data_IF_380653080597
#
_entry.id   IF_380653080597
#
_cell.length_a   1.000
_cell.length_b   1.000
_cell.length_c   1.000
_cell.angle_alpha   90.00
_cell.angle_beta   90.00
_cell.angle_gamma   90.00
#
_symmetry.space_group_name_H-M   'P 1'
#
loop_
_entity.id
_entity.type
_entity.pdbx_description
1 polymer ?
#
# COMPACT_ATOMS: atom_id res chain seq x y z
N UNK A 1 -15.37 10.18 12.77
CA UNK A 1 -14.96 9.21 13.93
C UNK A 1 -15.88 9.08 15.28
N UNK A 2 -16.23 8.15 16.17
CA UNK A 2 -16.46 8.61 16.98
C UNK A 2 -16.66 9.85 18.03
N UNK A 3 -17.77 10.34 18.06
CA UNK A 3 -17.76 11.72 18.67
C UNK A 3 -17.49 11.52 20.20
N UNK A 4 -17.31 10.55 21.18
CA UNK A 4 -17.19 9.84 22.48
C UNK A 4 -15.61 9.90 22.64
N UNK A 5 -14.82 10.06 22.13
CA UNK A 5 -13.89 9.94 21.78
C UNK A 5 -12.68 11.00 21.67
N UNK A 6 -12.05 11.46 23.03
CA UNK A 6 -11.33 12.44 22.99
C UNK A 6 -9.76 12.62 21.96
N UNK A 7 -9.82 13.60 21.15
CA UNK A 7 -8.07 13.81 21.17
C UNK A 7 -6.94 13.39 21.34
N UNK A 8 -6.15 12.63 21.04
CA UNK A 8 -5.20 12.34 22.13
C UNK A 8 -3.69 13.28 21.28
N UNK A 9 -2.95 13.90 21.60
CA UNK A 9 -1.42 14.24 21.94
C UNK A 9 -0.44 13.61 22.65
N UNK A 10 0.32 12.35 21.58
CA UNK A 10 1.29 11.55 22.14
C UNK A 10 2.34 12.40 22.18
N UNK A 11 2.89 11.97 23.90
CA UNK A 11 4.10 12.33 24.16
C UNK A 11 5.16 12.51 23.24
N UNK A 12 6.18 13.00 22.87
CA UNK A 12 7.35 13.22 22.23
C UNK A 12 8.19 12.01 22.56
N UNK A 13 8.52 11.58 20.97
CA UNK A 13 9.46 10.55 21.30
C UNK A 13 10.93 11.71 21.14
N UNK A 14 12.07 11.33 21.46
CA UNK A 14 13.41 11.63 21.44
C UNK A 14 13.93 10.82 20.66
N UNK A 15 14.80 11.08 19.60
CA UNK A 15 15.94 10.66 18.52
C UNK A 15 17.15 11.28 18.72
N UNK A 16 17.57 10.00 18.56
CA UNK A 16 19.53 10.52 18.31
C UNK A 16 19.64 11.02 17.24
N UNK A 17 20.80 11.56 16.82
CA UNK A 17 21.24 12.99 15.90
C UNK A 17 20.85 11.70 14.77
N UNK A 18 21.35 10.81 14.55
CA UNK A 18 21.16 10.01 13.23
C UNK A 18 19.47 9.51 12.45
N UNK A 19 18.69 9.23 13.51
CA UNK A 19 17.50 8.98 13.22
C UNK A 19 16.46 10.80 12.92
N UNK A 20 17.36 11.48 13.84
CA UNK A 20 16.74 12.88 13.28
C UNK A 20 17.03 13.57 12.02
N UNK A 21 18.13 13.17 11.53
CA UNK A 21 18.66 13.59 9.66
C UNK A 21 17.59 12.78 9.21
N UNK A 22 17.49 11.45 9.34
CA UNK A 22 16.53 10.58 8.06
C UNK A 22 14.89 11.28 8.47
N UNK A 23 14.81 11.47 9.74
CA UNK A 23 12.93 12.25 9.88
C UNK A 23 13.13 13.48 8.87
N UNK A 24 14.06 13.97 9.08
CA UNK A 24 14.02 15.39 8.89
C UNK A 24 14.17 15.49 7.10
N UNK A 25 15.18 14.63 6.64
CA UNK A 25 14.87 13.81 4.71
C UNK A 25 13.92 13.80 4.57
N UNK A 26 13.46 12.79 5.16
CA UNK A 26 11.49 12.29 4.74
C UNK A 26 10.70 12.99 5.05
N UNK A 27 10.62 13.67 6.00
CA UNK A 27 9.52 15.04 5.51
C UNK A 27 9.76 15.80 4.90
N UNK A 28 11.40 16.20 4.43
CA UNK A 28 11.53 17.18 3.46
C UNK A 28 10.79 16.40 2.00
N UNK A 29 11.32 15.38 2.11
CA UNK A 29 10.76 14.72 0.63
C UNK A 29 9.12 14.85 0.17
N UNK A 30 8.83 14.59 1.59
CA UNK A 30 6.91 14.49 1.44
C UNK A 30 6.54 15.87 1.38
N UNK A 31 7.08 17.21 1.87
CA UNK A 31 6.58 18.21 1.60
C UNK A 31 6.86 18.89 0.12
N UNK A 32 8.16 18.39 -0.37
CA UNK A 32 8.37 18.94 -1.58
C UNK A 32 7.47 18.24 -3.08
N UNK A 33 7.14 16.89 -2.37
CA UNK A 33 5.83 15.88 -2.50
C UNK A 33 4.69 16.80 -2.85
N UNK A 34 4.30 17.49 -1.61
CA UNK A 34 3.04 17.91 -1.65
C UNK A 34 2.13 16.92 -0.74
N UNK A 35 2.76 15.82 -0.18
CA UNK A 35 1.75 15.07 0.63
C UNK A 35 1.45 15.03 2.17
N UNK A 36 2.34 16.44 2.72
CA UNK A 36 2.24 16.94 3.68
C UNK A 36 2.24 18.43 3.75
N UNK A 37 1.11 19.14 4.60
CA UNK A 37 1.73 20.95 5.18
C UNK A 37 2.02 20.65 6.69
N UNK A 38 2.54 21.62 7.12
CA UNK A 38 2.46 21.84 8.09
C UNK A 38 1.05 22.95 8.66
N UNK A 39 0.81 22.78 10.23
CA UNK A 39 -0.50 22.78 11.07
C UNK A 39 -0.15 23.30 12.37
N UNK A 40 -0.85 24.51 12.63
CA UNK A 40 -1.03 24.88 14.09
C UNK A 40 -2.05 24.30 15.04
N UNK A 41 -1.81 24.05 16.10
CA UNK A 41 -2.48 23.51 17.07
C UNK A 41 -3.21 22.46 16.89
N UNK A 42 -2.93 21.34 16.10
CA UNK A 42 -4.00 20.01 16.19
C UNK A 42 -4.40 19.51 17.06
N UNK A 43 -5.12 19.42 17.00
CA UNK A 43 -5.86 18.32 18.23
C UNK A 43 -5.67 16.41 18.52
N UNK A 44 -5.38 16.09 17.33
CA UNK A 44 -4.58 15.13 17.12
C UNK A 44 -3.03 15.06 16.64
N UNK A 45 -1.90 14.22 17.51
CA UNK A 45 -0.80 14.65 16.87
C UNK A 45 -0.32 13.12 17.22
N UNK A 46 0.23 12.59 16.58
CA UNK A 46 0.97 11.44 16.35
C UNK A 46 2.65 11.50 16.59
N UNK A 47 2.99 10.38 16.84
CA UNK A 47 4.34 10.80 16.89
C UNK A 47 5.47 9.74 15.42
N UNK A 48 6.48 10.15 15.22
CA UNK A 48 6.80 9.52 14.10
C UNK A 48 7.66 8.06 14.54
N UNK A 49 7.47 7.08 13.83
CA UNK A 49 8.80 5.73 13.93
C UNK A 49 9.30 5.61 12.72
N UNK A 50 10.10 5.55 12.94
CA UNK A 50 11.63 4.33 11.61
C UNK A 50 11.59 3.07 11.87
N UNK A 51 11.13 2.78 10.95
CA UNK A 51 11.47 1.01 10.30
C UNK A 51 12.18 0.84 9.41
N UNK A 52 13.24 -0.16 9.74
CA UNK A 52 14.04 -0.73 9.26
C UNK A 52 13.93 -1.48 7.67
N UNK A 53 13.85 -1.10 6.57
CA UNK A 53 13.74 -2.26 5.86
C UNK A 53 14.69 -3.36 5.49
N UNK A 54 14.45 -4.22 4.84
CA UNK A 54 15.49 -5.34 4.66
C UNK A 54 16.54 -5.41 4.11
N UNK A 55 16.56 -4.04 3.20
CA UNK A 55 17.90 -3.38 2.34
C UNK A 55 18.56 -2.57 3.46
N UNK A 56 18.20 -2.64 4.50
CA UNK A 56 19.09 -1.77 5.71
C UNK A 56 18.27 -0.29 5.80
N UNK A 57 17.91 0.52 4.34
CA UNK A 57 17.19 1.57 4.65
C UNK A 57 16.03 1.91 5.62
N UNK A 58 15.21 2.86 6.05
CA UNK A 58 15.01 3.49 7.17
C UNK A 58 14.08 3.90 6.41
N UNK A 59 12.51 3.68 6.80
CA UNK A 59 11.20 4.46 6.62
C UNK A 59 10.61 4.78 7.29
N UNK A 60 10.17 6.19 7.65
CA UNK A 60 9.55 7.43 8.17
C UNK A 60 7.87 6.33 8.37
N UNK A 61 7.32 6.38 9.49
CA UNK A 61 5.79 5.76 9.54
C UNK A 61 5.61 6.75 10.94
N UNK A 62 3.88 7.02 10.72
CA UNK A 62 3.57 7.66 11.68
C UNK A 62 2.59 6.89 12.27
N UNK A 63 2.44 7.12 13.75
CA UNK A 63 1.80 6.45 14.88
C UNK A 63 0.36 6.74 14.69
N UNK A 64 -0.25 6.22 14.00
CA UNK A 64 -1.66 6.44 14.34
C UNK A 64 -2.76 5.20 15.42
N UNK A 65 -1.99 4.91 16.52
CA UNK A 65 -2.77 4.07 16.69
C UNK A 65 -3.62 4.63 17.80
N UNK A 66 -3.75 6.20 18.03
CA UNK A 66 -5.00 6.21 18.84
C UNK A 66 -6.00 6.90 18.00
N UNK A 67 -5.64 7.32 16.78
CA UNK A 67 -6.15 7.76 16.14
C UNK A 67 -7.24 6.48 15.45
N UNK A 68 -6.88 5.61 15.17
CA UNK A 68 -7.17 4.48 14.59
C UNK A 68 -8.49 3.58 15.72
N UNK A 69 -8.19 3.90 17.27
CA UNK A 69 -9.05 3.56 17.82
C UNK A 69 -10.57 4.31 17.66
N UNK A 70 -10.06 5.35 17.38
CA UNK A 70 -11.46 6.20 17.02
C UNK A 70 -11.98 6.25 15.76
N UNK A 71 -11.37 5.91 14.90
CA UNK A 71 -11.91 5.67 13.68
C UNK A 71 -12.90 4.28 13.75
N UNK A 72 -14.07 4.77 13.09
CA UNK A 72 -15.04 3.09 12.84
C UNK A 72 -14.25 2.49 11.67
N UNK A 73 -14.53 1.51 11.71
CA UNK A 73 -14.12 -0.03 11.33
C UNK A 73 -15.12 0.29 9.74
N UNK A 74 -13.97 0.47 8.81
CA UNK A 74 -14.80 0.39 6.91
C UNK A 74 -14.75 -1.15 6.80
N UNK A 75 -16.12 -1.64 6.50
CA UNK A 75 -16.91 -3.33 6.74
C UNK A 75 -16.47 -3.78 5.11
N UNK A 76 -15.57 -2.93 4.37
CA UNK A 76 -15.86 -2.58 2.83
C UNK A 76 -15.03 -4.20 2.69
N UNK A 77 -15.21 -5.38 1.78
CA UNK A 77 -14.67 -6.90 1.81
C UNK A 77 -13.65 -6.68 0.86
N UNK A 78 -12.81 -6.95 1.63
CA UNK A 78 -11.20 -6.70 0.74
C UNK A 78 -11.73 -8.62 -0.29
N UNK A 79 -10.88 -8.45 -1.44
CA UNK A 79 -11.24 -9.46 -2.43
C UNK A 79 -10.24 -10.80 -1.75
N UNK A 80 -11.07 -11.97 -1.95
CA UNK A 80 -10.23 -13.17 -1.72
C UNK A 80 -8.98 -13.04 -2.40
N UNK A 81 -8.15 -13.35 -1.63
CA UNK A 81 -6.27 -13.76 -2.39
C UNK A 81 -6.85 -15.34 -3.19
N UNK A 82 -6.88 -16.20 -2.62
CA UNK A 82 -7.75 -17.23 -3.37
C UNK A 82 -8.15 -17.54 -4.65
N UNK A 83 -9.11 -16.70 -4.77
CA UNK A 83 -10.37 -16.34 -5.63
C UNK A 83 -9.48 -15.27 -6.93
N UNK A 84 -8.42 -14.05 -6.42
CA UNK A 84 -7.84 -13.52 -7.52
C UNK A 84 -6.06 -14.36 -7.95
N UNK A 85 -5.91 -15.19 -7.57
CA UNK A 85 -4.73 -16.29 -7.41
C UNK A 85 -5.65 -17.45 -8.46
N UNK A 86 -6.38 -17.76 -8.24
CA UNK A 86 -6.85 -18.82 -8.71
C UNK A 86 -7.80 -18.59 -10.42
N UNK A 87 -8.02 -17.31 -10.41
CA UNK A 87 -8.56 -16.76 -11.95
C UNK A 87 -7.41 -16.32 -12.45
N UNK A 88 -6.22 -16.37 -12.11
CA UNK A 88 -5.34 -16.01 -12.55
C UNK A 88 -4.07 -16.75 -13.15
N UNK A 89 -4.38 -18.25 -12.68
CA UNK A 89 -4.16 -19.44 -13.18
C UNK A 89 -4.38 -20.20 -14.68
N UNK A 90 -3.24 -20.93 -15.06
CA UNK A 90 -3.44 -21.26 -16.34
C UNK A 90 -3.31 -20.00 -17.66
N UNK A 91 -3.25 -18.98 -17.27
CA UNK A 91 -3.05 -17.81 -18.21
C UNK A 91 -1.67 -17.63 -18.85
N UNK A 92 -1.16 -17.73 -20.51
CA UNK A 92 -0.34 -17.86 -21.55
C UNK A 92 0.64 -16.75 -20.77
N UNK A 93 0.23 -15.45 -20.59
CA UNK A 93 0.70 -13.96 -20.38
C UNK A 93 0.17 -13.28 -19.12
N UNK A 94 1.36 -12.99 -18.66
CA UNK A 94 1.09 -12.02 -17.26
C UNK A 94 2.20 -10.60 -17.74
N UNK A 95 1.59 -10.08 -16.58
CA UNK A 95 2.15 -8.68 -16.58
C UNK A 95 1.44 -8.35 -15.16
N UNK A 96 2.53 -7.85 -14.53
CA UNK A 96 2.18 -7.43 -12.81
C UNK A 96 2.90 -6.17 -12.89
N UNK A 97 1.87 -5.09 -12.02
CA UNK A 97 1.92 -3.66 -12.33
C UNK A 97 1.92 -3.69 -10.44
N UNK A 98 2.67 -2.68 -10.33
CA UNK A 98 2.56 -1.73 -8.49
C UNK A 98 2.05 -0.28 -9.28
N UNK A 99 1.10 0.42 -8.35
CA UNK A 99 0.84 1.48 -7.88
C UNK A 99 2.09 2.25 -7.14
N UNK A 100 2.42 3.15 -7.68
CA UNK A 100 3.25 4.13 -7.31
C UNK A 100 2.67 4.95 -6.00
N UNK A 101 3.22 4.39 -4.93
CA UNK A 101 2.77 5.09 -3.33
C UNK A 101 1.04 5.46 -3.58
N UNK A 102 0.39 3.79 -3.49
CA UNK A 102 -0.60 3.82 -3.95
C UNK A 102 -1.74 4.77 -3.24
N UNK A 103 -1.70 4.73 -1.50
CA UNK A 103 -2.35 5.51 -1.11
C UNK A 103 -2.41 6.92 -1.27
N UNK A 104 -1.30 7.47 -1.09
CA UNK A 104 -0.71 8.91 -1.54
C UNK A 104 -1.54 9.39 -2.72
N UNK A 105 -1.72 9.17 -3.09
CA UNK A 105 -2.55 9.14 -5.19
C UNK A 105 -4.42 9.33 -4.56
N UNK A 106 -4.17 9.28 -3.28
CA UNK A 106 -6.08 9.53 -2.70
C UNK A 106 -6.44 10.75 -1.95
N UNK A 107 -6.63 11.60 -1.90
CA UNK A 107 -6.92 13.05 -1.42
C UNK A 107 -7.43 12.85 -0.22
N UNK A 108 -6.96 13.16 0.73
CA UNK A 108 -7.55 13.42 2.43
C UNK A 108 -8.75 14.29 2.13
N UNK A 109 -10.10 13.86 2.85
CA UNK A 109 -11.40 15.22 2.95
C UNK A 109 -10.53 16.47 3.78
N UNK A 110 -10.79 17.13 3.52
CA UNK A 110 -10.04 18.68 4.28
C UNK A 110 -10.35 18.71 5.65
N UNK A 111 -11.72 18.01 6.26
CA UNK A 111 -12.00 17.86 7.53
C UNK A 111 -11.42 16.79 8.57
N UNK A 112 -10.59 15.90 7.77
CA UNK A 112 -9.20 15.01 8.34
C UNK A 112 -8.19 14.90 7.95
N UNK A 113 -7.78 15.72 7.29
CA UNK A 113 -6.19 16.41 7.12
C UNK A 113 -5.75 16.77 8.60
N UNK A 114 -6.15 17.43 9.09
CA UNK A 114 -5.57 17.81 11.02
C UNK A 114 -5.66 16.82 11.75
N UNK A 115 -6.03 15.61 11.58
CA UNK A 115 -6.43 14.74 12.19
C UNK A 115 -5.39 13.81 12.03
N UNK A 116 -4.41 13.77 10.84
CA UNK A 116 -3.18 13.02 10.80
C UNK A 116 -2.16 13.79 11.16
N UNK A 117 -2.50 14.50 11.58
CA UNK A 117 -1.10 15.35 12.33
C UNK A 117 -0.35 14.68 12.98
N UNK A 118 1.20 14.84 12.68
CA UNK A 118 2.38 14.11 13.65
C UNK A 118 3.42 15.17 13.74
N UNK A 119 4.40 15.32 14.89
CA UNK A 119 5.22 16.06 15.51
C UNK A 119 6.59 15.44 14.95
N UNK A 120 7.53 16.35 14.39
CA UNK A 120 8.90 16.45 14.30
C UNK A 120 9.78 16.94 15.68
N UNK A 121 10.86 17.46 15.43
CA UNK A 121 11.60 18.18 16.24
C UNK A 121 11.60 19.70 15.34
N UNK A 122 11.12 19.94 14.77
CA UNK A 122 11.06 21.34 13.92
C UNK A 122 9.33 22.23 14.14
N UNK A 123 8.70 21.12 13.46
CA UNK A 123 7.25 21.57 13.49
C UNK A 123 6.20 20.47 13.63
N UNK A 124 4.94 20.63 13.95
CA UNK A 124 4.05 19.78 12.93
C UNK A 124 3.11 19.55 11.82
N UNK A 125 3.37 18.51 11.14
CA UNK A 125 2.42 18.43 9.65
C UNK A 125 1.28 17.49 10.34
N UNK A 126 0.41 17.62 8.74
CA UNK A 126 -0.35 16.57 8.39
C UNK A 126 -0.29 16.06 7.48
N UNK A 127 -1.00 15.01 6.80
CA UNK A 127 -1.01 14.53 5.84
C UNK A 127 -2.10 15.41 4.50
N UNK A 128 -2.37 15.66 3.84
CA UNK A 128 -2.88 16.20 2.44
C UNK A 128 -3.51 14.95 1.60
N UNK A 129 -2.93 13.77 1.62
CA UNK A 129 -3.45 12.57 1.27
C UNK A 129 -3.20 11.44 1.64
N UNK A 130 -3.63 10.20 1.48
CA UNK A 130 -4.22 9.07 2.69
C UNK A 130 -2.66 8.63 2.81
N UNK A 131 -2.41 8.42 3.88
CA UNK A 131 -1.24 7.46 4.45
C UNK A 131 -1.18 6.39 4.95
N UNK A 132 -0.30 5.78 4.57
CA UNK A 132 -0.33 4.46 5.26
C UNK A 132 -0.26 4.29 6.73
N UNK A 133 -0.66 3.29 7.17
CA UNK A 133 -1.21 3.05 8.90
C UNK A 133 -2.24 3.79 9.04
N UNK A 134 -3.52 4.26 8.58
CA UNK A 134 -4.62 4.90 8.67
C UNK A 134 -5.62 3.34 8.25
N UNK A 135 -6.27 3.27 9.45
CA UNK A 135 -7.04 2.12 9.53
C UNK A 135 -8.13 1.43 8.60
N UNK A 136 -8.59 2.18 7.73
CA UNK A 136 -9.06 2.09 6.48
C UNK A 136 -8.71 2.26 5.36
N UNK A 137 -7.61 2.81 5.45
CA UNK A 137 -6.38 3.07 4.10
C UNK A 137 -6.38 1.86 3.14
N UNK A 138 -6.97 0.65 3.43
CA UNK A 138 -6.87 -0.39 2.35
C UNK A 138 -8.39 -0.31 1.98
N UNK A 139 -9.14 -0.51 2.66
CA UNK A 139 -10.60 -0.50 2.44
C UNK A 139 -10.48 0.52 1.19
N UNK A 140 -10.47 1.69 1.85
CA UNK A 140 -10.98 3.13 0.61
C UNK A 140 -9.84 2.47 -0.36
N UNK A 141 -8.88 2.25 -0.43
CA UNK A 141 -8.06 2.00 -2.06
C UNK A 141 -8.52 0.82 -2.60
N UNK A 142 -8.97 -0.62 -1.99
CA UNK A 142 -9.66 -1.63 -2.89
C UNK A 142 -10.66 -0.58 -3.39
N UNK A 143 -11.75 -0.06 -2.81
CA UNK A 143 -13.17 0.42 -2.97
C UNK A 143 -13.01 1.60 -4.37
N UNK A 144 -11.47 2.21 -4.19
CA UNK A 144 -11.15 2.96 -5.45
C UNK A 144 -10.30 1.92 -6.39
N UNK A 145 -9.83 1.10 -6.45
CA UNK A 145 -9.81 0.04 -7.36
C UNK A 145 -10.49 -0.51 -8.01
N UNK A 146 -11.65 -1.54 -7.36
CA UNK A 146 -12.72 -1.79 -7.74
C UNK A 146 -13.34 -1.17 -8.73
N UNK A 147 -13.75 0.40 -8.28
CA UNK A 147 -14.74 1.01 -9.08
C UNK A 147 -13.97 1.74 -10.57
N UNK A 148 -12.71 1.77 -10.47
CA UNK A 148 -11.62 1.82 -11.27
C UNK A 148 -11.41 1.15 -12.81
N UNK A 149 -11.37 -0.10 -11.95
CA UNK A 149 -11.29 -1.69 -13.05
C UNK A 149 -12.43 -2.04 -13.15
N UNK A 150 -13.47 -1.79 -12.64
CA UNK A 150 -14.89 -2.62 -12.78
C UNK A 150 -15.09 -3.20 -14.52
N UNK A 151 -14.82 -2.56 -15.46
CA UNK A 151 -15.04 -3.50 -16.67
C UNK A 151 -14.05 -4.57 -16.97
N UNK A 152 -13.33 -4.74 -16.27
CA UNK A 152 -11.78 -5.66 -16.79
C UNK A 152 -11.96 -6.31 -15.29
N UNK A 153 -11.94 -6.06 -14.16
CA UNK A 153 -12.19 -6.68 -13.09
C UNK A 153 -12.75 -8.09 -13.14
N UNK A 154 -11.83 -9.33 -13.25
CA UNK A 154 -12.52 -11.28 -13.00
C UNK A 154 -12.16 -11.23 -14.64
N UNK A 155 -11.93 -10.32 -15.70
CA UNK A 155 -11.73 -11.04 -16.96
C UNK A 155 -10.48 -11.02 -17.33
N UNK A 156 -9.47 -10.00 -17.22
CA UNK A 156 -8.40 -9.94 -17.44
C UNK A 156 -7.26 -9.00 -16.81
N UNK A 157 -7.97 -8.49 -15.90
CA UNK A 157 -7.36 -7.96 -14.67
C UNK A 157 -7.63 -8.35 -13.41
N UNK A 158 -6.86 -8.45 -12.55
CA UNK A 158 -7.18 -8.86 -11.03
C UNK A 158 -6.73 -7.65 -10.45
N UNK A 159 -6.95 -6.90 -9.42
CA UNK A 159 -6.02 -6.11 -8.31
C UNK A 159 -6.56 -6.25 -7.03
N UNK A 160 -5.21 -5.98 -6.07
CA UNK A 160 -5.76 -6.35 -5.07
C UNK A 160 -4.32 -5.08 -3.90
N UNK A 161 -5.09 -4.12 -3.94
CA UNK A 161 -4.70 -2.46 -3.11
C UNK A 161 -3.64 -2.54 -3.96
N UNK A 162 -2.43 -2.44 -3.91
CA UNK A 162 -1.45 -1.49 -4.96
C UNK A 162 -0.56 -2.54 -6.10
N UNK A 163 -1.16 -3.74 -5.94
CA UNK A 163 -0.76 -4.65 -6.42
C UNK A 163 -2.35 -5.16 -7.90
N UNK A 164 -1.26 -4.85 -9.00
CA UNK A 164 -2.49 -4.88 -10.18
C UNK A 164 -1.67 -6.34 -11.01
N UNK A 165 -2.95 -7.23 -11.96
CA UNK A 165 -2.27 -8.40 -12.79
C UNK A 165 -2.87 -8.42 -13.73
N UNK A 166 -2.52 -8.04 -14.62
CA UNK A 166 -3.30 -8.19 -16.41
C UNK A 166 -2.73 -9.99 -16.31
N UNK A 167 -3.49 -10.62 -17.18
CA UNK A 167 -3.72 -11.88 -17.51
C UNK A 167 -4.35 -12.04 -18.96
N UNK A 168 -3.64 -13.17 -19.77
CA UNK A 168 -4.27 -13.13 -20.63
C UNK A 168 -4.18 -14.78 -21.57
N UNK A 169 -5.31 -14.85 -21.86
CA UNK A 169 -5.38 -16.79 -22.12
C UNK A 169 -4.55 -16.84 -23.80
N UNK A 170 -4.44 -15.92 -24.38
CA UNK A 170 -3.79 -16.16 -25.69
C UNK A 170 -2.74 -15.09 -25.67
N UNK A 171 -1.40 -14.93 -26.64
CA UNK A 171 -0.13 -14.47 -26.21
C UNK A 171 -0.85 -12.65 -27.36
N UNK A 172 -1.27 -13.38 -28.51
CA UNK A 172 -1.94 -12.30 -29.36
C UNK A 172 -2.82 -11.04 -28.22
N UNK A 173 -3.59 -11.85 -27.83
CA UNK A 173 -4.55 -10.53 -26.53
C UNK A 173 -4.30 -9.82 -25.51
N UNK A 174 -2.41 -10.14 -25.39
CA UNK A 174 -1.68 -9.78 -24.53
C UNK A 174 -1.43 -7.92 -24.16
N UNK A 175 -1.55 -7.59 -25.52
CA UNK A 175 -1.67 -5.96 -25.96
C UNK A 175 -2.71 -5.85 -25.52
N UNK A 176 -3.89 -5.70 -26.67
CA UNK A 176 -4.95 -5.19 -26.43
C UNK A 176 -5.64 -5.53 -24.92
N UNK A 177 -5.26 -6.46 -23.91
CA UNK A 177 -5.43 -6.17 -22.71
C UNK A 177 -4.73 -4.94 -21.82
N UNK A 178 -3.72 -4.95 -22.09
CA UNK A 178 -2.54 -3.93 -21.36
C UNK A 178 -3.03 -2.18 -22.02
N UNK A 179 -3.43 -2.52 -23.27
CA UNK A 179 -4.08 -0.48 -23.68
C UNK A 179 -4.91 -0.48 -23.22
N UNK A 180 -6.14 -0.94 -22.52
CA UNK A 180 -7.88 -1.00 -21.98
C UNK A 180 -6.94 -0.31 -20.80
N UNK A 181 -6.03 -1.63 -20.04
CA UNK A 181 -5.87 -1.12 -18.46
C UNK A 181 -5.00 0.32 -18.78
N UNK A 182 -3.99 0.65 -19.73
CA UNK A 182 -3.63 1.72 -19.65
C UNK A 182 -4.58 2.94 -19.79
N UNK A 183 -6.05 2.97 -20.82
CA UNK A 183 -6.09 3.89 -21.04
C UNK A 183 -7.18 4.05 -19.66
N UNK A 184 -7.36 2.81 -18.94
CA UNK A 184 -8.05 3.13 -17.60
C UNK A 184 -7.64 3.73 -16.53
N UNK A 185 -6.46 3.72 -16.36
CA UNK A 185 -4.97 4.09 -15.82
C UNK A 185 -5.28 5.44 -15.92
N UNK A 186 -4.93 6.20 -17.21
CA UNK A 186 -4.71 7.25 -17.55
C UNK A 186 -6.00 8.34 -17.45
N UNK A 187 -7.14 7.96 -17.79
CA UNK A 187 -8.76 8.52 -17.66
C UNK A 187 -8.68 8.41 -16.02
N UNK A 188 -8.45 8.07 -14.92
CA UNK A 188 -8.15 8.63 -13.77
C UNK A 188 -6.97 8.92 -13.34
N UNK A 189 -6.14 9.10 -13.94
CA UNK A 189 -4.32 9.32 -13.25
C UNK A 189 -3.87 9.29 -12.29
N UNK A 190 -4.36 7.46 -12.34
CA UNK A 190 -3.46 6.48 -11.56
C UNK A 190 -1.81 6.61 -12.32
N UNK A 191 -1.08 6.33 -11.36
CA UNK A 191 0.60 6.55 -11.22
C UNK A 191 1.04 4.99 -10.98
N UNK A 192 1.63 4.85 -12.06
CA UNK A 192 2.54 3.00 -11.95
C UNK A 192 4.07 3.26 -11.33
N UNK A 193 4.38 2.33 -10.82
CA UNK A 193 5.75 2.25 -10.25
C UNK A 193 6.59 1.34 -11.57
N UNK A 194 7.27 2.08 -12.20
CA UNK A 194 7.77 1.53 -13.46
C UNK A 194 9.12 0.10 -13.21
N UNK A 195 9.74 0.99 -11.81
CA UNK A 195 10.72 -0.11 -11.53
C UNK A 195 10.45 -1.71 -10.90
N UNK A 196 9.10 -1.62 -10.33
CA UNK A 196 8.41 -2.55 -10.00
C UNK A 196 7.34 -3.72 -11.14
N UNK A 197 7.18 -2.24 -12.33
CA UNK A 197 6.22 -3.25 -13.29
C UNK A 197 7.15 -4.29 -13.75
N UNK A 198 6.46 -5.69 -13.92
CA UNK A 198 7.19 -6.93 -15.15
C UNK A 198 5.74 -6.86 -16.05
N UNK A 199 6.38 -7.02 -17.36
CA UNK A 199 5.13 -6.79 -18.28
C UNK A 199 5.61 -8.50 -19.48
N UNK A 200 4.19 -8.85 -20.27
CA UNK A 200 4.53 -9.73 -21.15
C UNK A 200 5.35 -11.17 -20.83
N UNK A 201 5.60 -11.60 -19.45
CA UNK A 201 5.93 -12.75 -19.21
C UNK A 201 5.07 -14.06 -18.76
N UNK A 202 5.48 -14.92 -18.73
CA UNK A 202 4.69 -16.31 -18.90
C UNK A 202 4.60 -16.79 -17.12
N UNK A 203 5.44 -16.62 -16.35
CA UNK A 203 5.48 -16.88 -14.87
C UNK A 203 5.66 -15.77 -14.09
N UNK A 204 5.09 -15.36 -13.12
CA UNK A 204 5.63 -14.52 -11.83
C UNK A 204 4.81 -15.13 -10.55
N UNK A 205 5.18 -14.04 -9.59
CA UNK A 205 5.02 -13.77 -7.72
C UNK A 205 3.91 -12.76 -7.88
N UNK A 206 2.98 -13.31 -8.17
CA UNK A 206 1.42 -12.44 -6.81
C UNK A 206 0.51 -12.61 -6.15
N UNK A 207 0.73 -11.69 -5.07
CA UNK A 207 0.29 -12.36 -3.25
C UNK A 207 1.02 -13.18 -2.71
N UNK A 208 2.03 -13.75 -2.57
CA UNK A 208 2.98 -14.88 -2.50
C UNK A 208 3.02 -16.04 -3.10
N UNK A 209 2.24 -16.04 -4.00
CA UNK A 209 2.27 -17.27 -4.87
C UNK A 209 3.16 -17.01 -6.36
N UNK A 210 3.62 -18.55 -7.01
CA UNK A 210 4.11 -18.28 -8.05
C UNK A 210 3.21 -18.47 -9.07
N UNK A 211 2.70 -17.58 -10.11
CA UNK A 211 1.81 -18.35 -11.36
C UNK A 211 2.62 -18.50 -12.22
N UNK A 212 1.99 -19.35 -13.06
CA UNK A 212 2.42 -19.82 -14.26
C UNK A 212 1.93 -20.43 -15.51
N UNK A 213 1.93 -20.88 -16.33
CA UNK A 213 1.02 -21.68 -17.20
C UNK A 213 0.27 -23.00 -16.54
N UNK A 214 0.81 -23.45 -16.21
CA UNK A 214 1.00 -24.82 -15.58
C UNK A 214 -0.09 -24.64 -14.34
N UNK A 215 0.00 -23.44 -13.55
CA UNK A 215 -1.19 -23.26 -12.45
C UNK A 215 -0.46 -22.71 -11.25
N UNK A 216 -0.65 -22.86 -10.49
CA UNK A 216 -0.07 -22.57 -8.82
C UNK A 216 1.24 -22.97 -8.38
N UNK A 217 2.03 -22.18 -8.31
CA UNK A 217 3.18 -23.41 -7.60
C UNK A 217 3.33 -22.58 -6.16
N UNK A 218 3.87 -23.44 -5.53
CA UNK A 218 4.05 -22.62 -4.10
C UNK A 218 6.03 -21.63 -4.01
N UNK A 219 5.52 -21.03 -4.01
CA UNK A 219 6.74 -19.76 -3.40
C UNK A 219 7.96 -20.17 -3.25
N UNK A 220 8.89 -20.41 -3.99
CA UNK A 220 10.36 -21.19 -3.73
C UNK A 220 11.52 -20.45 -2.55
N UNK A 221 10.79 -19.06 -2.56
CA UNK A 221 11.35 -18.35 -1.50
C UNK A 221 10.79 -18.79 0.19
N UNK A 222 9.50 -18.62 0.41
CA UNK A 222 8.81 -19.43 1.10
C UNK A 222 8.78 -20.73 1.76
N UNK A 223 9.21 -21.46 1.04
CA UNK A 223 9.52 -23.03 1.24
C UNK A 223 11.45 -22.88 1.51
N UNK A 224 12.17 -22.65 0.81
CA UNK A 224 13.15 -22.56 1.39
C UNK A 224 13.52 -21.69 3.03
N UNK A 225 12.81 -20.72 3.34
CA UNK A 225 12.43 -20.30 4.52
C UNK A 225 11.73 -20.97 6.17
N UNK A 226 10.86 -21.85 5.17
CA UNK A 226 9.99 -23.39 5.94
C UNK A 226 10.93 -23.93 6.59
N UNK A 227 12.25 -24.79 5.34
CA UNK A 227 13.15 -25.14 5.41
C UNK A 227 14.10 -25.27 6.36
N UNK A 228 14.34 -23.92 6.18
CA UNK A 228 15.71 -23.49 7.01
C UNK A 228 15.05 -22.95 8.40
N UNK A 229 13.79 -23.21 8.98
CA UNK A 229 13.25 -22.61 10.46
C UNK A 229 13.65 -24.49 11.30
N UNK A 230 14.64 -23.54 12.46
CA UNK A 230 14.58 -24.46 13.47
C UNK A 230 13.40 -25.02 14.16
N UNK A 231 13.30 -26.46 14.35
CA UNK A 231 12.15 -26.73 15.62
C UNK A 231 11.77 -26.09 16.50
N UNK A 232 10.80 -25.75 17.08
CA UNK A 232 10.91 -25.04 18.44
C UNK A 232 11.33 -26.01 19.30
N UNK A 233 12.35 -25.28 20.05
CA UNK A 233 12.50 -25.90 21.37
C UNK A 233 12.05 -25.94 22.27
N UNK A 234 11.05 -24.85 22.76
CA UNK A 234 9.84 -24.73 23.95
C UNK A 234 9.03 -24.43 23.39
N UNK A 235 7.46 -25.09 24.07
CA UNK A 235 6.40 -24.33 24.18
C UNK A 235 6.62 -22.98 25.03
N UNK A 236 6.09 -21.96 24.37
CA UNK A 236 5.79 -20.77 25.16
C UNK A 236 4.63 -20.26 25.33
#
# INVERSE_FOLDING_TARGET
MDPKVRPVRQRRRKFNKERRLVVQEETRKLLNAGHIRDIQYPEWVANVVLVKKANGKRRMCVDFINLNKACPKDSYPLPSIDALVGSASGCKMLSFLDAFSGYNQIKMHPRDECKTAFMTETSCYCYTEMSFGLKNASATYQRLMDKVMTPMLGRNVQAYMDDMLVTSQERGQHIPDLEELFATIAKYRLKLNPEKCVFGVEAGKFLGFLLTERGIEENPDKCATILAMRSPASVK
#
